data_IF_777042160231
#
_entry.id   IF_777042160231
#
_cell.length_a   1.000
_cell.length_b   1.000
_cell.length_c   1.000
_cell.angle_alpha   90.00
_cell.angle_beta   90.00
_cell.angle_gamma   90.00
#
_symmetry.space_group_name_H-M   'P 1'
#
loop_
_entity.id
_entity.type
_entity.pdbx_description
1 polymer ?
#
# COMPACT_ATOMS: atom_id res chain seq x y z
N UNK A 1 3.31 -12.81 -13.70
CA UNK A 1 2.38 -11.47 -13.61
C UNK A 1 2.16 -10.41 -13.37
N UNK A 2 2.05 -10.79 -11.76
CA UNK A 2 2.04 -9.49 -10.96
C UNK A 2 3.09 -8.83 -10.90
N UNK A 3 4.47 -9.65 -10.27
CA UNK A 3 5.31 -8.51 -10.47
C UNK A 3 5.65 -7.36 -11.80
N UNK A 4 5.73 -8.31 -12.74
CA UNK A 4 5.58 -7.79 -13.82
C UNK A 4 4.80 -6.10 -14.37
N UNK A 5 3.67 -6.42 -14.23
CA UNK A 5 2.43 -4.92 -13.53
C UNK A 5 2.78 -4.13 -12.55
N UNK A 6 3.06 -4.66 -11.53
CA UNK A 6 3.59 -4.24 -10.51
C UNK A 6 5.00 -3.24 -11.02
N UNK A 7 6.27 -3.91 -11.24
CA UNK A 7 7.60 -3.10 -11.08
C UNK A 7 6.99 -2.27 -12.52
N UNK A 8 5.95 -2.44 -13.51
CA UNK A 8 6.16 -0.94 -14.76
C UNK A 8 5.10 0.20 -13.75
N UNK A 9 4.00 -0.19 -13.07
CA UNK A 9 3.34 0.84 -12.54
C UNK A 9 4.12 1.36 -11.54
N UNK A 10 4.74 1.06 -10.61
CA UNK A 10 5.66 1.23 -9.56
C UNK A 10 6.66 2.22 -9.99
N UNK A 11 7.68 1.79 -11.67
CA UNK A 11 8.22 3.19 -12.17
C UNK A 11 8.18 3.78 -12.50
N UNK A 12 6.70 3.97 -12.83
CA UNK A 12 5.97 5.00 -13.27
C UNK A 12 5.53 5.91 -12.75
N UNK A 13 5.36 5.65 -11.39
CA UNK A 13 5.18 6.24 -9.91
C UNK A 13 6.33 7.27 -9.57
N UNK A 14 7.49 6.10 -9.02
CA UNK A 14 9.03 6.63 -9.03
C UNK A 14 9.73 7.88 -9.89
N UNK A 15 8.71 7.95 -11.60
CA UNK A 15 9.54 8.80 -11.86
C UNK A 15 8.87 10.83 -11.81
N UNK A 16 7.61 10.31 -10.90
CA UNK A 16 6.89 11.69 -10.36
C UNK A 16 7.64 11.81 -8.73
N UNK A 17 7.89 10.66 -8.10
CA UNK A 17 8.41 10.85 -6.82
C UNK A 17 9.76 9.71 -6.42
N UNK A 18 10.94 10.27 -7.13
CA UNK A 18 12.06 10.10 -7.03
C UNK A 18 12.46 9.74 -5.51
N UNK A 19 13.25 8.93 -4.83
CA UNK A 19 13.80 8.75 -3.70
C UNK A 19 12.95 9.05 -2.59
N UNK A 20 11.56 8.63 -2.23
CA UNK A 20 10.57 8.68 -1.27
C UNK A 20 10.82 7.88 -0.27
N UNK A 21 11.24 8.17 0.48
CA UNK A 21 11.91 7.48 2.22
C UNK A 21 10.43 7.10 2.91
N UNK A 22 10.73 5.38 3.04
CA UNK A 22 9.46 5.25 3.64
C UNK A 22 8.88 5.89 4.90
N UNK A 23 7.19 6.15 4.95
CA UNK A 23 6.74 6.98 6.01
C UNK A 23 6.63 8.78 5.84
N UNK A 24 7.39 8.88 5.20
CA UNK A 24 7.42 10.53 4.52
C UNK A 24 6.38 11.28 3.69
N UNK A 25 5.72 10.30 3.10
CA UNK A 25 4.80 10.49 2.21
C UNK A 25 3.36 10.30 2.44
N UNK A 26 2.39 10.10 2.76
CA UNK A 26 1.70 9.24 3.16
C UNK A 26 0.52 9.27 1.42
N UNK A 27 0.26 10.48 0.52
CA UNK A 27 0.11 10.14 -0.75
C UNK A 27 0.54 9.46 -1.37
N UNK A 28 1.56 9.41 -1.51
CA UNK A 28 2.57 8.64 -2.27
C UNK A 28 2.08 6.97 -1.83
N UNK A 29 2.60 6.76 -0.60
CA UNK A 29 2.34 5.28 -0.65
C UNK A 29 0.64 5.25 -0.71
N UNK A 30 -0.47 5.88 -0.21
CA UNK A 30 -1.59 5.65 -1.07
C UNK A 30 -1.32 4.92 -2.46
N UNK A 31 -1.35 6.07 -2.82
CA UNK A 31 -0.89 5.81 -4.80
C UNK A 31 -0.50 4.36 -4.88
N UNK A 32 0.59 4.30 -4.31
CA UNK A 32 1.47 2.89 -4.51
C UNK A 32 0.74 1.95 -4.23
N UNK A 33 -0.17 2.06 -2.86
CA UNK A 33 -0.72 0.61 -2.46
C UNK A 33 -2.12 0.49 -3.06
N UNK A 34 -2.43 1.73 -4.13
CA UNK A 34 -4.00 1.51 -5.20
C UNK A 34 -2.88 0.37 -6.00
N UNK A 35 -1.74 1.16 -6.84
CA UNK A 35 -0.87 0.42 -8.23
C UNK A 35 -0.90 -1.15 -7.69
N UNK A 36 -0.37 -1.36 -6.71
CA UNK A 36 0.22 -2.67 -6.51
C UNK A 36 -1.53 -3.65 -5.95
N UNK A 37 -2.80 -2.80 -5.61
CA UNK A 37 -3.71 -3.80 -5.47
C UNK A 37 -4.28 -3.66 -7.12
N UNK A 38 -4.17 -2.44 -7.85
CA UNK A 38 -4.59 -3.23 -9.35
C UNK A 38 -3.95 -4.06 -10.06
N UNK A 39 -2.42 -3.89 -9.80
CA UNK A 39 -1.58 -5.02 -10.31
C UNK A 39 -1.96 -6.31 -10.32
N UNK A 40 -2.92 -6.50 -8.68
CA UNK A 40 -3.15 -8.37 -8.60
C UNK A 40 -4.47 -8.45 -9.58
N UNK A 41 -5.23 -7.42 -9.43
CA UNK A 41 -6.68 -7.51 -10.01
C UNK A 41 -6.46 -7.71 -11.28
N UNK A 42 -5.20 -7.08 -11.83
CA UNK A 42 -5.18 -7.20 -13.24
C UNK A 42 -4.63 -8.63 -13.93
N UNK A 43 -3.65 -9.18 -12.83
CA UNK A 43 -3.26 -10.68 -13.23
C UNK A 43 -4.12 -11.30 -12.95
N UNK A 44 -5.06 -11.38 -11.80
CA UNK A 44 -6.56 -12.37 -11.82
C UNK A 44 -7.12 -12.72 -13.80
N UNK A 45 -7.45 -11.36 -13.84
CA UNK A 45 -7.76 -11.08 -15.24
C UNK A 45 -6.80 -11.73 -16.48
N UNK A 46 -5.69 -11.83 -16.19
CA UNK A 46 -5.16 -11.98 -17.36
C UNK A 46 -4.99 -13.61 -16.93
N UNK A 47 -5.03 -14.21 -15.99
CA UNK A 47 -4.93 -15.52 -16.06
C UNK A 47 -6.20 -15.99 -16.07
N UNK A 48 -7.55 -15.28 -15.94
CA UNK A 48 -8.74 -16.43 -16.17
C UNK A 48 -8.61 -16.20 -17.82
N UNK A 49 -8.13 -15.25 -18.36
CA UNK A 49 -8.09 -15.46 -19.93
C UNK A 49 -7.56 -16.05 -20.36
N UNK A 50 -6.04 -15.96 -20.55
CA UNK A 50 -5.16 -17.33 -20.22
C UNK A 50 -5.99 -18.86 -20.10
N UNK A 51 -6.88 -19.31 -18.95
CA UNK A 51 -7.28 -20.49 -18.59
C UNK A 51 -8.50 -20.71 -20.09
N UNK A 52 -8.71 -19.74 -20.15
CA UNK A 52 -10.25 -19.76 -21.05
C UNK A 52 -9.65 -20.21 -22.53
N UNK A 53 -8.08 -19.41 -23.14
CA UNK A 53 -7.78 -20.01 -23.89
C UNK A 53 -7.28 -20.95 -24.12
N UNK A 54 -6.55 -21.69 -23.42
CA UNK A 54 -5.90 -23.16 -22.98
C UNK A 54 -6.75 -24.16 -23.63
N UNK A 55 -8.24 -23.61 -22.35
CA UNK A 55 -9.01 -24.56 -22.41
C UNK A 55 -10.56 -24.62 -23.78
N UNK A 56 -10.13 -23.90 -24.56
CA UNK A 56 -10.64 -23.93 -25.57
C UNK A 56 -11.82 -22.76 -25.86
N UNK A 57 -12.14 -22.25 -24.24
CA UNK A 57 -13.17 -21.42 -24.15
C UNK A 57 -13.27 -19.87 -24.92
N UNK A 58 -12.08 -19.36 -25.41
CA UNK A 58 -11.48 -18.22 -25.68
C UNK A 58 -10.53 -18.36 -26.61
N UNK A 59 -11.48 -17.94 -28.41
CA UNK A 59 -10.59 -18.02 -29.42
C UNK A 59 -9.81 -16.96 -29.59
N UNK A 60 -8.75 -17.06 -28.69
CA UNK A 60 -7.57 -16.16 -28.82
C UNK A 60 -6.27 -16.36 -28.24
N UNK A 61 -5.27 -16.76 -29.19
CA UNK A 61 -4.13 -17.31 -27.96
C UNK A 61 -3.64 -16.78 -26.89
N UNK A 62 -2.48 -17.70 -26.18
CA UNK A 62 -2.24 -16.90 -24.85
C UNK A 62 -1.05 -16.11 -25.33
N UNK A 63 -0.50 -15.59 -26.41
CA UNK A 63 0.16 -14.87 -26.66
C UNK A 63 0.15 -13.45 -26.86
N UNK A 64 -1.38 -13.59 -27.89
CA UNK A 64 -2.29 -12.35 -27.95
C UNK A 64 -2.85 -11.54 -26.72
N UNK A 65 -3.16 -12.37 -26.07
CA UNK A 65 -3.39 -12.19 -24.22
C UNK A 65 -2.88 -11.43 -24.02
N UNK A 66 -1.21 -12.16 -23.87
CA UNK A 66 -0.25 -11.55 -23.35
C UNK A 66 0.39 -9.96 -24.19
N UNK A 67 0.13 -9.84 -24.87
CA UNK A 67 0.68 -8.69 -25.78
C UNK A 67 -0.30 -7.50 -24.88
N UNK A 68 -1.97 -7.77 -25.47
CA UNK A 68 -2.54 -6.66 -24.97
C UNK A 68 -2.72 -6.57 -23.60
N UNK A 69 -2.67 -7.72 -22.65
CA UNK A 69 -2.34 -7.23 -21.01
C UNK A 69 -0.47 -6.50 -20.74
N UNK A 70 0.23 -7.22 -21.37
CA UNK A 70 1.93 -6.57 -21.12
C UNK A 70 2.22 -5.80 -22.06
N UNK A 71 1.48 -5.48 -22.96
CA UNK A 71 2.27 -4.63 -24.14
C UNK A 71 1.33 -3.25 -24.44
N UNK A 72 -0.10 -3.25 -25.28
CA UNK A 72 -1.19 -2.54 -25.64
C UNK A 72 -1.49 -1.87 -24.15
N UNK A 73 -2.21 -2.53 -22.92
CA UNK A 73 -2.85 -1.94 -21.99
C UNK A 73 -2.05 -1.25 -20.75
N UNK A 74 -0.82 -2.56 -20.54
CA UNK A 74 0.33 -1.86 -20.24
C UNK A 74 0.70 -0.18 -20.03
N UNK A 75 0.91 0.01 -21.71
CA UNK A 75 1.59 1.23 -22.27
C UNK A 75 0.81 2.26 -21.63
N UNK A 76 -0.51 2.26 -22.02
CA UNK A 76 -2.11 3.24 -21.79
C UNK A 76 -1.82 3.46 -20.02
N UNK A 77 -1.96 2.45 -19.37
CA UNK A 77 -2.32 2.29 -17.89
C UNK A 77 -0.44 2.84 -17.15
N UNK A 78 0.73 2.76 -17.72
CA UNK A 78 1.78 3.48 -17.50
C UNK A 78 1.64 5.00 -17.77
N UNK A 79 1.27 5.20 -18.91
CA UNK A 79 1.14 6.73 -19.32
C UNK A 79 0.12 7.50 -18.70
N UNK A 80 -1.02 6.82 -17.97
CA UNK A 80 -2.10 7.61 -17.27
C UNK A 80 -1.58 7.49 -15.86
N UNK A 81 -0.83 6.74 -15.15
CA UNK A 81 0.03 6.38 -13.55
C UNK A 81 0.90 7.61 -13.64
N UNK A 82 1.38 7.74 -15.27
CA UNK A 82 2.60 9.15 -14.71
C UNK A 82 1.84 10.34 -14.79
N UNK A 83 0.60 10.78 -15.38
CA UNK A 83 0.15 11.80 -16.07
C UNK A 83 -1.09 12.14 -14.48
N UNK A 84 -1.38 11.04 -13.97
CA UNK A 84 -2.49 11.09 -12.51
C UNK A 84 -1.16 11.96 -11.68
N UNK A 85 -0.46 10.81 -11.51
CA UNK A 85 0.23 10.97 -10.35
C UNK A 85 1.29 12.73 -10.49
N UNK A 86 1.96 12.85 -11.54
CA UNK A 86 2.06 14.31 -11.40
C UNK A 86 0.99 15.14 -11.42
N UNK A 87 -0.36 15.06 -11.51
CA UNK A 87 -1.42 15.90 -11.29
C UNK A 87 -1.66 15.60 -9.69
N UNK A 88 -0.99 14.78 -9.01
CA UNK A 88 -1.45 14.39 -7.24
C UNK A 88 -0.19 15.09 -6.91
N UNK A 89 0.99 15.64 -7.40
CA UNK A 89 1.78 15.84 -6.89
C UNK A 89 1.37 17.25 -6.97
N UNK A 90 1.36 18.25 -8.04
CA UNK A 90 0.74 19.69 -8.36
C UNK A 90 -0.63 19.66 -7.32
N UNK A 91 -1.00 19.41 -7.43
CA UNK A 91 -2.34 19.42 -6.50
C UNK A 91 -2.02 19.81 -5.20
N UNK A 92 -0.83 19.31 -4.57
CA UNK A 92 -0.24 19.28 -3.37
C UNK A 92 0.34 20.68 -2.98
N UNK A 93 1.09 20.79 -4.43
CA UNK A 93 1.37 22.38 -4.87
C UNK A 93 0.48 23.33 -4.75
N UNK A 94 -0.14 23.24 -5.51
CA UNK A 94 -1.90 24.01 -6.02
C UNK A 94 -2.04 24.40 -3.95
N UNK A 95 -2.92 23.31 -3.45
CA UNK A 95 -3.18 23.26 -1.96
C UNK A 95 -2.30 24.85 -1.11
N UNK A 96 -1.22 24.10 -1.16
CA UNK A 96 -0.32 25.20 -0.30
C UNK A 96 -0.26 26.60 -0.77
N UNK A 97 -0.04 26.63 -1.98
CA UNK A 97 -0.04 27.72 -2.79
C UNK A 97 -1.32 28.70 -2.68
N UNK A 98 -2.35 27.98 -2.69
CA UNK A 98 -3.60 28.97 -2.68
C UNK A 98 -4.11 30.51 -2.16
N UNK A 99 -3.05 30.84 -1.10
CA UNK A 99 -2.82 32.06 -0.12
C UNK A 99 -2.62 33.48 -1.34
N UNK A 100 -1.70 32.86 -2.66
CA UNK A 100 -1.15 33.42 -3.47
C UNK A 100 -1.31 33.07 -5.12
N UNK A 101 -2.29 32.22 -4.97
CA UNK A 101 -2.91 31.35 -6.62
C UNK A 101 -4.31 30.73 -6.27
N UNK A 102 -5.61 31.75 -5.67
CA UNK A 102 -6.17 30.87 -5.40
C UNK A 102 -7.22 30.08 -6.56
N UNK A 103 -7.11 30.46 -7.93
CA UNK A 103 -7.62 29.83 -8.96
C UNK A 103 -6.61 28.70 -9.30
N UNK A 104 -7.18 27.78 -9.82
CA UNK A 104 -6.76 26.95 -11.41
C UNK A 104 -7.42 27.18 -12.93
N UNK A 105 -6.42 27.61 -13.92
CA UNK A 105 -6.50 27.64 -15.22
C UNK A 105 -6.74 26.13 -15.77
N UNK A 106 -7.82 25.69 -16.54
CA UNK A 106 -7.49 24.74 -17.32
C UNK A 106 -6.96 25.13 -18.74
N UNK A 107 -5.87 23.56 -18.78
CA UNK A 107 -4.61 24.55 -20.31
C UNK A 107 -5.40 23.55 -21.50
N UNK A 108 -4.54 24.20 -22.34
CA UNK A 108 -4.94 23.39 -23.88
C UNK A 108 -4.07 22.13 -23.64
N UNK A 109 -4.58 20.91 -24.71
CA UNK A 109 -3.97 19.63 -24.45
C UNK A 109 -2.31 19.61 -25.10
N UNK A 110 -1.35 18.90 -24.63
CA UNK A 110 -0.38 19.09 -25.88
C UNK A 110 -0.35 17.35 -26.44
N UNK A 111 -1.56 17.17 -26.40
CA UNK A 111 -1.71 16.16 -27.54
C UNK A 111 -1.63 16.79 -28.92
N UNK A 112 -0.99 15.80 -30.06
CA UNK A 112 -1.10 15.97 -31.23
C UNK A 112 -2.82 16.10 -31.82
N UNK A 113 -3.37 14.86 -31.40
CA UNK A 113 -4.62 15.42 -31.92
C UNK A 113 -6.03 15.57 -30.14
N UNK A 114 -5.98 17.15 -29.75
CA UNK A 114 -6.38 17.08 -28.96
C UNK A 114 -8.42 16.59 -29.12
N UNK A 115 -8.67 16.21 -28.07
CA UNK A 115 -10.15 16.05 -27.96
C UNK A 115 -10.93 17.09 -27.77
N UNK A 116 -11.90 16.86 -28.94
CA UNK A 116 -12.64 18.54 -28.75
C UNK A 116 -13.22 18.74 -27.95
N UNK A 117 -14.03 17.65 -27.37
CA UNK A 117 -15.16 17.27 -26.15
C UNK A 117 -14.01 18.70 -24.68
N UNK A 118 -12.62 18.15 -24.30
CA UNK A 118 -11.44 18.89 -23.50
C UNK A 118 -11.65 20.31 -23.71
N UNK A 119 -11.41 20.21 -25.34
CA UNK A 119 -11.11 22.03 -25.94
C UNK A 119 -12.44 22.68 -24.98
N UNK A 120 -13.33 22.51 -24.91
CA UNK A 120 -14.47 23.08 -24.59
C UNK A 120 -13.87 23.59 -22.60
N UNK A 121 -12.96 23.18 -22.03
CA UNK A 121 -12.81 23.50 -20.81
C UNK A 121 -11.47 24.47 -20.93
N UNK A 122 -10.48 24.88 -21.95
CA UNK A 122 -10.01 25.58 -22.40
C UNK A 122 -10.21 27.17 -22.01
N UNK A 123 -9.34 27.10 -20.75
CA UNK A 123 -9.64 28.79 -20.29
C UNK A 123 -10.90 28.99 -18.79
N UNK A 124 -11.40 27.78 -18.55
CA UNK A 124 -11.95 27.81 -17.43
C UNK A 124 -10.89 28.44 -16.12
N UNK A 125 -11.62 28.91 -15.47
CA UNK A 125 -10.72 29.45 -13.61
C UNK A 125 -11.59 29.10 -12.99
N UNK A 126 -11.50 28.49 -12.09
CA UNK A 126 -11.87 27.62 -11.11
C UNK A 126 -11.37 27.95 -9.31
N UNK A 127 -11.76 28.20 -8.67
CA UNK A 127 -11.01 28.25 -6.97
C UNK A 127 -10.23 27.02 -6.73
N UNK A 128 -9.66 26.63 -6.16
CA UNK A 128 -8.63 25.30 -5.88
C UNK A 128 -9.76 25.07 -5.25
N UNK A 129 -10.48 24.90 -4.61
CA UNK A 129 -11.42 24.08 -3.45
C UNK A 129 -12.56 23.82 -4.22
N UNK A 130 -12.79 24.34 -5.56
CA UNK A 130 -14.13 24.65 -6.34
C UNK A 130 -14.51 22.51 -6.27
N UNK A 131 -15.49 22.14 -6.03
CA UNK A 131 -16.00 20.61 -6.99
C UNK A 131 -15.54 19.94 -8.44
N UNK A 132 -15.38 21.34 -9.17
CA UNK A 132 -15.27 20.94 -10.06
C UNK A 132 -13.80 20.01 -10.77
N UNK A 133 -13.09 20.32 -9.51
CA UNK A 133 -11.71 19.56 -9.41
C UNK A 133 -11.62 17.95 -9.28
N UNK A 134 -12.55 17.86 -8.34
CA UNK A 134 -12.93 16.62 -7.96
C UNK A 134 -13.62 15.52 -8.56
N UNK A 135 -13.95 16.11 -10.44
CA UNK A 135 -14.23 15.29 -11.16
C UNK A 135 -13.12 15.21 -12.47
N UNK A 136 -13.16 17.08 -12.76
CA UNK A 136 -12.42 17.24 -13.83
C UNK A 136 -11.11 17.51 -13.85
N UNK A 137 -10.11 17.48 -12.84
CA UNK A 137 -9.05 17.07 -12.73
C UNK A 137 -8.10 16.48 -13.75
N UNK A 138 -7.20 17.11 -14.97
CA UNK A 138 -7.08 15.70 -15.92
C UNK A 138 -5.64 14.42 -15.39
N UNK A 139 -5.87 13.60 -15.91
CA UNK A 139 -6.37 13.30 -17.11
C UNK A 139 -7.77 12.71 -16.89
N UNK A 140 -8.72 13.60 -17.89
CA UNK A 140 -9.62 13.02 -18.20
C UNK A 140 -10.39 12.33 -18.98
N UNK A 141 -9.49 11.10 -19.40
CA UNK A 141 -9.45 10.18 -19.96
C UNK A 141 -8.01 9.15 -20.21
N UNK A 142 -8.35 7.99 -20.91
CA UNK A 142 -6.92 7.67 -21.33
C UNK A 142 -6.31 8.63 -22.91
N UNK A 143 -5.05 8.72 -22.68
CA UNK A 143 -3.84 9.13 -23.31
C UNK A 143 -4.35 10.57 -23.25
N UNK A 144 -4.97 11.24 -21.96
CA UNK A 144 -5.29 12.81 -22.08
C UNK A 144 -3.71 13.54 -21.78
N UNK A 145 -3.53 14.37 -22.47
CA UNK A 145 -2.56 15.16 -22.05
C UNK A 145 -2.83 16.91 -21.42
N UNK A 146 -4.02 16.91 -21.17
CA UNK A 146 -4.63 18.15 -20.49
C UNK A 146 -3.92 18.47 -19.34
N UNK A 147 -3.84 19.22 -18.81
CA UNK A 147 -2.95 20.46 -16.99
C UNK A 147 -3.99 21.27 -16.81
N UNK A 148 -3.37 21.42 -15.83
CA UNK A 148 -3.88 22.81 -15.10
C UNK A 148 -2.74 23.89 -14.76
N UNK A 149 -3.07 24.81 -14.43
CA UNK A 149 -2.19 25.97 -14.09
C UNK A 149 -2.71 26.79 -12.73
N UNK A 150 -2.08 27.10 -11.67
CA UNK A 150 -2.42 28.26 -11.26
C UNK A 150 -2.03 29.68 -11.37
N UNK A 151 -3.36 30.44 -11.26
CA UNK A 151 -3.32 31.54 -11.52
C UNK A 151 -4.18 32.90 -10.19
N UNK A 152 -3.85 34.09 -10.21
CA UNK A 152 -3.92 35.24 -9.31
C UNK A 152 -5.02 35.41 -9.10
N UNK A 153 -5.92 35.88 -10.26
CA UNK A 153 -7.06 36.11 -10.73
C UNK A 153 -8.08 35.33 -11.57
N UNK A 154 -9.34 35.54 -11.24
CA UNK A 154 -10.25 34.69 -12.52
C UNK A 154 -11.01 35.82 -13.30
N UNK A 155 -10.44 36.71 -13.75
CA UNK A 155 -11.20 37.60 -14.65
C UNK A 155 -11.54 37.24 -15.99
N UNK A 156 -10.36 36.39 -16.34
CA UNK A 156 -10.70 36.09 -17.61
C UNK A 156 -11.34 34.57 -18.06
N UNK A 157 -12.26 34.27 -16.41
CA UNK A 157 -12.58 33.07 -16.41
C UNK A 157 -13.50 32.94 -17.57
N UNK A 158 -13.41 31.94 -18.36
CA UNK A 158 -14.87 31.30 -19.31
C UNK A 158 -15.98 30.89 -18.66
N UNK A 159 -16.87 31.26 -19.03
CA UNK A 159 -17.81 29.81 -18.43
C UNK A 159 -18.14 28.69 -18.73
N UNK A 160 -18.61 27.88 -17.86
CA UNK A 160 -18.76 26.40 -18.17
C UNK A 160 -19.72 26.32 -19.71
N UNK A 161 -19.15 25.07 -20.19
CA UNK A 161 -20.14 25.81 -21.46
C UNK A 161 -21.24 24.82 -21.35
N UNK A 162 -22.28 25.72 -21.86
CA UNK A 162 -23.58 25.15 -22.16
C UNK A 162 -24.25 23.64 -22.46
N UNK A 163 -23.09 23.19 -23.14
CA UNK A 163 -23.27 21.69 -23.38
C UNK A 163 -21.86 20.79 -23.16
N UNK A 164 -22.22 20.57 -22.02
CA UNK A 164 -21.11 19.67 -21.04
C UNK A 164 -20.30 18.62 -21.90
N UNK A 165 -19.20 18.37 -21.92
CA UNK A 165 -18.69 17.21 -22.49
C UNK A 165 -18.92 16.38 -21.94
N UNK A 166 -19.15 14.61 -21.79
CA UNK A 166 -19.28 13.72 -21.75
C UNK A 166 -18.38 13.32 -20.45
N UNK A 167 -19.17 12.94 -19.59
CA UNK A 167 -18.38 12.41 -18.03
C UNK A 167 -17.37 11.69 -18.88
N UNK A 168 -15.82 11.78 -17.92
CA UNK A 168 -15.03 11.07 -17.83
C UNK A 168 -15.20 9.82 -17.69
N UNK A 169 -14.28 8.29 -18.08
CA UNK A 169 -14.75 7.37 -17.63
C UNK A 169 -14.58 7.25 -16.07
N UNK A 170 -15.59 6.67 -15.80
CA UNK A 170 -15.52 6.30 -13.88
C UNK A 170 -14.77 6.50 -13.23
N UNK A 171 -13.70 5.58 -14.11
CA UNK A 171 -12.17 4.84 -13.43
C UNK A 171 -11.42 6.77 -13.46
N UNK A 172 -11.78 7.55 -13.76
CA UNK A 172 -11.24 8.70 -14.15
C UNK A 172 -11.58 9.78 -13.52
N UNK A 173 -13.33 9.65 -13.18
CA UNK A 173 -13.54 10.93 -12.45
C UNK A 173 -13.71 11.09 -10.85
N UNK A 174 -12.02 11.17 -10.26
CA UNK A 174 -11.84 11.85 -9.50
C UNK A 174 -10.71 12.39 -9.25
N UNK A 175 -9.86 13.38 -8.25
CA UNK A 175 -8.72 13.67 -7.88
C UNK A 175 -8.34 12.67 -7.51
N UNK A 176 -6.69 12.24 -7.94
CA UNK A 176 -5.56 11.34 -7.28
C UNK A 176 -4.94 11.71 -5.94
N UNK A 177 -5.21 13.35 -6.23
CA UNK A 177 -4.34 13.73 -4.75
C UNK A 177 -5.52 13.58 -3.34
N UNK A 178 -6.60 13.75 -3.90
CA UNK A 178 -7.59 13.55 -2.78
C UNK A 178 -7.78 12.40 -2.51
N UNK A 179 -7.98 11.06 -3.05
CA UNK A 179 -8.39 10.32 -3.19
C UNK A 179 -7.59 9.04 -2.96
N UNK A 180 -5.98 9.42 -3.40
CA UNK A 180 -4.86 8.71 -3.05
C UNK A 180 -5.15 7.68 -3.86
N UNK A 181 -5.54 7.46 -5.27
CA UNK A 181 -5.83 6.73 -5.83
C UNK A 181 -5.66 7.00 -7.56
N UNK A 182 -4.91 6.48 -8.11
CA UNK A 182 -4.94 6.59 -9.61
C UNK A 182 -5.77 5.60 -10.13
N UNK A 183 -6.12 4.39 -10.08
CA UNK A 183 -6.89 3.30 -10.43
C UNK A 183 -8.46 3.47 -9.03
N UNK A 184 -9.52 4.09 -10.06
CA UNK A 184 -10.46 3.74 -9.00
C UNK A 184 -10.88 2.71 -9.00
N UNK A 185 -12.10 1.97 -7.78
CA UNK A 185 -12.72 0.90 -7.77
C UNK A 185 -13.65 0.28 -9.09
N UNK A 186 -13.84 1.41 -10.39
CA UNK A 186 -14.51 1.79 -11.11
C UNK A 186 -14.06 1.15 -12.69
N UNK A 187 -12.45 1.36 -12.46
CA UNK A 187 -11.68 0.17 -13.44
C UNK A 187 -12.23 -1.30 -13.35
N UNK A 188 -12.10 -1.53 -15.07
CA UNK A 188 -12.56 -3.21 -15.47
C UNK A 188 -11.99 -3.88 -14.40
N UNK A 189 -11.38 -3.89 -13.91
CA UNK A 189 -10.36 -4.69 -13.24
C UNK A 189 -10.99 -5.34 -11.54
N UNK A 190 -11.42 -3.92 -11.09
CA UNK A 190 -12.10 -4.20 -9.58
C UNK A 190 -13.49 -4.14 -9.79
N UNK A 191 -14.15 -3.54 -10.73
CA UNK A 191 -15.36 -3.40 -10.64
C UNK A 191 -15.66 -5.07 -11.67
N UNK A 192 -15.06 -5.25 -12.86
CA UNK A 192 -15.44 -6.79 -13.04
C UNK A 192 -15.54 -7.87 -11.49
N UNK A 193 -14.38 -7.66 -10.85
CA UNK A 193 -14.65 -8.75 -9.81
C UNK A 193 -16.23 -8.71 -9.18
N UNK A 194 -16.35 -7.35 -9.17
CA UNK A 194 -17.81 -7.16 -8.08
C UNK A 194 -19.02 -7.56 -8.84
N UNK A 195 -18.86 -7.42 -10.28
CA UNK A 195 -20.18 -7.39 -11.05
C UNK A 195 -20.59 -8.79 -11.66
N UNK A 196 -19.07 -9.57 -12.12
CA UNK A 196 -19.27 -10.76 -13.00
C UNK A 196 -18.88 -12.01 -12.20
N UNK A 197 -18.58 -11.56 -10.64
CA UNK A 197 -18.10 -12.84 -9.88
C UNK A 197 -18.90 -13.40 -9.02
N UNK A 198 -19.37 -14.28 -8.55
CA UNK A 198 -19.82 -15.25 -7.45
C UNK A 198 -19.38 -15.03 -6.17
N UNK A 199 -20.17 -14.53 -4.86
CA UNK A 199 -19.51 -13.68 -3.70
C UNK A 199 -18.18 -15.12 -3.17
N UNK A 200 -17.96 -16.39 -3.38
CA UNK A 200 -16.46 -16.53 -2.70
C UNK A 200 -15.57 -16.64 -3.87
N UNK A 201 -15.58 -16.07 -5.39
CA UNK A 201 -14.70 -16.15 -5.91
C UNK A 201 -13.89 -14.77 -6.01
N UNK A 202 -15.07 -13.68 -4.88
CA UNK A 202 -14.55 -12.34 -4.84
C UNK A 202 -13.63 -12.35 -3.62
N UNK A 203 -14.06 -13.05 -2.62
CA UNK A 203 -13.30 -13.30 -1.55
C UNK A 203 -12.16 -13.97 -1.88
N UNK A 204 -11.93 -15.34 -2.57
CA UNK A 204 -10.88 -16.21 -2.95
C UNK A 204 -9.68 -14.71 -3.70
N UNK A 205 -10.69 -14.06 -4.99
CA UNK A 205 -9.25 -12.70 -4.99
C UNK A 205 -8.97 -11.20 -4.12
N UNK A 206 -9.76 -11.66 -3.04
CA UNK A 206 -9.57 -10.32 -2.08
C UNK A 206 -8.58 -11.26 -1.10
N UNK A 207 -8.21 -12.54 -0.59
CA UNK A 207 -7.38 -13.14 -0.18
C UNK A 207 -6.24 -13.39 -1.22
N UNK A 208 -6.11 -13.86 -1.99
CA UNK A 208 -4.85 -14.08 -3.12
C UNK A 208 -4.29 -12.67 -3.15
N UNK A 209 -5.00 -11.26 -2.93
CA UNK A 209 -4.29 -10.13 -3.04
C UNK A 209 -3.40 -10.07 -1.53
N UNK A 210 -4.43 -9.95 -0.29
CA UNK A 210 -3.77 -10.19 1.02
C UNK A 210 -2.16 -10.75 0.82
N UNK A 211 -2.63 -12.60 -0.01
CA UNK A 211 -1.54 -13.10 0.11
C UNK A 211 0.07 -12.64 -0.35
N UNK A 212 -0.53 -11.97 -1.57
CA UNK A 212 0.55 -11.22 -2.42
C UNK A 212 1.37 -9.83 -2.02
N UNK A 213 0.55 -9.35 -0.81
CA UNK A 213 1.39 -8.72 0.27
C UNK A 213 2.83 -9.00 0.31
N UNK A 214 2.98 -10.39 0.45
CA UNK A 214 4.39 -10.95 1.50
C UNK A 214 5.89 -11.08 -0.10
N UNK A 215 5.27 -11.01 -1.15
CA UNK A 215 6.03 -11.06 -2.25
C UNK A 215 6.18 -9.56 -2.74
N UNK A 216 5.66 -8.42 -1.81
CA UNK A 216 6.23 -7.20 -2.03
C UNK A 216 7.36 -6.88 -1.48
N UNK A 217 8.48 -6.18 -2.24
CA UNK A 217 9.93 -6.12 -1.06
C UNK A 217 9.63 -4.47 0.04
N UNK A 218 10.52 -5.10 0.55
CA UNK A 218 10.73 -4.40 1.69
C UNK A 218 11.57 -2.91 1.65
N UNK A 219 11.62 -1.83 2.48
CA UNK A 219 11.90 -0.29 2.38
C UNK A 219 12.80 -0.25 3.97
N UNK A 220 14.42 -0.01 3.45
CA UNK A 220 14.67 0.39 4.41
C UNK A 220 14.41 1.68 5.33
N UNK A 221 14.03 1.58 6.69
CA UNK A 221 13.03 2.55 7.39
C UNK A 221 14.64 3.24 8.53
N UNK A 222 15.38 2.23 9.03
CA UNK A 222 16.37 2.45 10.07
C UNK A 222 17.43 1.76 9.41
N UNK A 223 18.65 2.44 9.91
CA UNK A 223 19.98 1.43 10.35
C UNK A 223 21.03 2.10 11.19
N UNK A 224 21.42 1.03 12.14
CA UNK A 224 22.21 1.30 13.57
C UNK A 224 23.80 -0.05 13.34
N UNK A 225 23.58 -0.37 14.21
CA UNK A 225 24.25 -1.58 14.03
C UNK A 225 23.42 -2.73 13.50
N UNK A 226 22.32 -2.86 13.31
CA UNK A 226 21.11 -3.48 12.41
C UNK A 226 20.59 -2.78 11.62
N UNK A 227 19.59 -3.07 10.79
CA UNK A 227 18.98 -2.24 9.97
C UNK A 227 17.55 -3.12 10.24
N UNK A 228 16.71 -2.06 10.10
CA UNK A 228 14.79 -2.47 10.60
C UNK A 228 14.41 -1.70 8.51
N UNK A 229 13.55 -2.99 8.34
CA UNK A 229 13.02 -2.60 7.23
C UNK A 229 11.48 -2.48 7.72
N UNK A 230 11.08 -1.81 6.48
CA UNK A 230 9.26 -1.79 6.68
C UNK A 230 8.66 -2.09 5.57
N UNK A 231 7.28 -2.14 5.64
CA UNK A 231 6.50 -3.03 4.65
C UNK A 231 5.12 -1.76 4.32
N UNK A 232 4.88 -1.49 2.85
CA UNK A 232 4.38 -0.49 2.43
C UNK A 232 2.62 -0.68 2.56
N UNK A 233 2.53 -2.06 3.46
CA UNK A 233 0.99 -2.61 3.74
C UNK A 233 1.47 -2.94 5.54
N UNK A 234 2.24 -1.94 6.08
CA UNK A 234 2.61 -2.07 7.48
C UNK A 234 1.29 -1.86 8.29
N UNK A 235 0.91 -2.04 9.29
CA UNK A 235 -0.07 -2.09 10.40
C UNK A 235 -0.49 -0.51 10.94
N UNK A 236 -1.89 -0.38 11.43
CA UNK A 236 -1.95 1.52 11.30
C UNK A 236 -1.01 2.33 12.08
N UNK A 237 -0.81 3.27 11.91
CA UNK A 237 0.17 4.13 12.35
C UNK A 237 0.69 3.89 13.94
N UNK A 238 -0.36 3.94 14.87
CA UNK A 238 -0.39 3.27 16.51
C UNK A 238 0.68 2.21 16.60
N UNK A 239 0.03 0.90 16.06
CA UNK A 239 0.62 -0.20 16.20
C UNK A 239 2.15 -0.27 15.38
N UNK A 240 2.29 0.25 14.17
CA UNK A 240 3.27 0.51 13.51
C UNK A 240 4.24 0.84 14.02
N UNK A 241 3.59 1.98 14.94
CA UNK A 241 5.13 3.38 15.82
C UNK A 241 5.13 2.18 16.75
N UNK A 242 4.73 0.97 17.12
CA UNK A 242 5.01 0.62 18.48
C UNK A 242 6.23 -0.48 18.29
N UNK A 243 5.78 -1.37 16.61
CA UNK A 243 6.33 -2.21 16.16
C UNK A 243 8.02 -1.80 16.21
N UNK A 244 8.21 -0.31 15.22
CA UNK A 244 9.04 0.22 14.52
C UNK A 244 10.22 0.73 15.99
N UNK A 245 9.43 1.55 16.91
CA UNK A 245 10.06 1.70 18.14
C UNK A 245 11.07 0.60 18.46
N UNK A 246 10.38 -0.67 19.01
CA UNK A 246 10.71 -2.28 19.03
C UNK A 246 12.15 -2.53 17.91
N UNK A 247 11.20 -2.63 17.09
CA UNK A 247 12.96 -2.89 16.20
C UNK A 247 13.98 -1.87 15.54
N UNK A 248 14.26 -0.90 16.40
CA UNK A 248 14.85 0.03 16.10
C UNK A 248 15.77 -0.22 17.44
N UNK A 249 15.26 -0.48 18.88
CA UNK A 249 15.59 -0.80 20.00
C UNK A 249 16.81 -1.65 19.71
N UNK A 250 16.02 -3.07 19.03
CA UNK A 250 17.05 -3.94 18.76
C UNK A 250 18.13 -3.88 17.76
N UNK A 251 17.69 -3.36 16.38
CA UNK A 251 19.00 -3.04 15.83
C UNK A 251 19.82 -1.91 16.26
N UNK A 252 20.29 -1.33 17.64
CA UNK A 252 20.99 -0.46 18.02
C UNK A 252 21.56 -1.13 19.11
N UNK A 253 21.16 -2.39 19.75
CA UNK A 253 22.03 -3.27 20.47
C UNK A 253 22.84 -4.18 19.68
N UNK A 254 22.05 -5.02 18.57
CA UNK A 254 22.29 -6.16 18.03
C UNK A 254 22.21 -5.80 16.47
N UNK A 255 23.76 -6.83 15.96
CA UNK A 255 23.48 -6.37 14.11
C UNK A 255 23.10 -7.43 13.90
N UNK A 256 21.66 -7.11 13.21
CA UNK A 256 20.11 -7.91 13.35
C UNK A 256 19.59 -6.97 12.03
N UNK A 257 19.11 -8.17 10.91
CA UNK A 257 18.32 -7.80 10.01
C UNK A 257 16.76 -7.88 10.53
N UNK A 258 15.98 -6.81 10.51
CA UNK A 258 14.99 -6.89 11.51
C UNK A 258 13.87 -6.32 9.83
N UNK A 259 12.49 -6.93 9.93
CA UNK A 259 11.31 -6.85 8.77
C UNK A 259 10.17 -6.40 9.43
N UNK A 260 9.62 -5.64 9.60
CA UNK A 260 8.37 -5.28 10.33
C UNK A 260 7.42 -5.36 9.08
N UNK A 261 6.18 -6.95 9.14
CA UNK A 261 5.51 -7.28 8.27
C UNK A 261 4.46 -6.76 7.84
N UNK A 262 3.79 -7.10 6.61
CA UNK A 262 2.61 -6.85 6.08
C UNK A 262 1.52 -6.91 7.16
N UNK A 263 0.67 -5.74 7.10
CA UNK A 263 -0.98 -6.16 7.88
C UNK A 263 -1.62 -7.51 6.51
N UNK A 264 -1.84 -8.10 6.94
CA UNK A 264 -2.67 -9.43 6.00
C UNK A 264 -3.67 -10.38 6.32
N UNK A 265 -4.94 -9.56 5.78
CA UNK A 265 -6.08 -10.26 6.55
C UNK A 265 -6.95 -11.22 5.08
N UNK A 266 -6.39 -12.58 5.77
CA UNK A 266 -6.34 -13.72 5.14
C UNK A 266 -7.04 -14.31 6.10
N UNK A 267 -8.29 -15.14 5.99
CA UNK A 267 -8.95 -16.37 6.64
C UNK A 267 -7.85 -17.50 7.70
N UNK A 268 -7.90 -16.97 8.43
CA UNK A 268 -6.95 -18.31 9.29
C UNK A 268 -5.80 -18.16 9.41
N UNK A 269 -5.30 -16.72 8.48
CA UNK A 269 -3.85 -16.61 8.38
C UNK A 269 -3.24 -15.84 9.64
N UNK A 270 -2.12 -16.12 10.01
CA UNK A 270 -1.26 -15.70 10.80
C UNK A 270 0.06 -14.76 10.89
N UNK A 271 -0.16 -13.39 11.35
CA UNK A 271 0.44 -12.56 11.26
C UNK A 271 1.36 -11.93 12.34
N UNK A 272 2.20 -12.83 12.77
CA UNK A 272 3.57 -12.33 13.31
C UNK A 272 4.11 -10.86 13.04
N UNK A 273 4.15 -10.37 13.62
CA UNK A 273 4.69 -8.60 14.06
C UNK A 273 6.25 -8.67 12.88
N UNK A 274 6.99 -9.60 13.13
CA UNK A 274 8.52 -8.85 12.63
C UNK A 274 8.96 -10.57 11.40
N UNK A 275 9.92 -10.15 10.87
CA UNK A 275 10.59 -11.66 10.55
C UNK A 275 12.19 -10.93 11.20
N UNK A 276 13.27 -11.55 11.87
CA UNK A 276 14.20 -11.26 12.29
C UNK A 276 15.46 -12.35 11.98
N UNK A 277 16.24 -12.08 11.08
CA UNK A 277 17.68 -12.80 10.94
C UNK A 277 16.59 -13.95 10.10
N UNK A 278 15.82 -13.64 9.12
CA UNK A 278 15.14 -14.80 8.47
C UNK A 278 14.10 -15.80 9.04
N UNK A 279 13.80 -15.29 10.27
CA UNK A 279 12.76 -16.04 11.47
C UNK A 279 11.66 -15.20 11.89
N UNK A 280 10.31 -15.59 11.74
CA UNK A 280 9.20 -15.09 12.53
C UNK A 280 10.04 -14.48 14.20
N UNK A 281 9.46 -13.34 14.44
CA UNK A 281 9.42 -13.41 15.72
C UNK A 281 7.73 -12.19 16.03
N UNK A 282 7.28 -11.98 17.16
CA UNK A 282 6.17 -11.50 17.43
C UNK A 282 6.63 -10.91 18.88
N UNK A 283 6.01 -9.71 18.97
CA UNK A 283 5.85 -9.11 20.22
C UNK A 283 4.36 -9.16 21.42
N UNK A 284 4.93 -9.26 22.37
CA UNK A 284 3.81 -8.89 23.72
C UNK A 284 3.76 -7.73 24.48
N UNK A 285 3.08 -7.16 24.31
CA UNK A 285 3.32 -5.90 25.22
C UNK A 285 2.75 -5.88 26.79
N UNK A 286 3.52 -5.13 27.63
CA UNK A 286 3.03 -5.13 29.40
C UNK A 286 2.32 -4.28 29.39
N UNK A 287 1.18 -4.52 29.53
CA UNK A 287 0.26 -3.22 29.92
C UNK A 287 -0.41 -3.14 31.60
N UNK A 288 0.12 -2.11 32.12
CA UNK A 288 0.12 -1.64 33.60
C UNK A 288 -0.92 -2.42 34.75
N UNK A 289 -1.99 -2.69 34.04
CA UNK A 289 -2.90 -3.66 34.90
C UNK A 289 -2.84 -5.44 34.69
N UNK A 290 -2.01 -5.93 34.16
CA UNK A 290 -1.69 -6.98 34.07
C UNK A 290 -0.97 -7.70 35.09
N UNK A 291 -0.81 -8.69 35.80
CA UNK A 291 -0.30 -9.64 36.78
C UNK A 291 0.96 -10.23 35.67
N UNK A 292 2.46 -9.70 36.32
CA UNK A 292 3.39 -10.46 35.19
C UNK A 292 3.32 -11.80 34.96
N UNK A 293 3.39 -12.67 36.34
CA UNK A 293 3.55 -14.22 35.79
C UNK A 293 2.35 -14.74 34.75
N UNK A 294 0.94 -13.92 35.00
CA UNK A 294 -0.31 -14.31 34.02
C UNK A 294 0.40 -13.56 32.29
N UNK A 295 0.63 -12.51 32.45
CA UNK A 295 1.14 -11.82 31.20
C UNK A 295 2.33 -12.83 30.48
N UNK A 296 3.28 -13.11 30.96
CA UNK A 296 4.36 -14.11 30.43
C UNK A 296 3.59 -15.57 30.20
N UNK A 297 2.74 -16.11 30.82
CA UNK A 297 2.18 -17.41 30.63
C UNK A 297 1.71 -16.75 29.15
N UNK A 298 0.42 -16.43 29.29
CA UNK A 298 -0.13 -16.17 28.15
C UNK A 298 0.75 -15.20 27.05
N UNK A 299 1.55 -14.54 26.62
CA UNK A 299 2.67 -14.57 25.91
C UNK A 299 2.81 -15.73 24.96
N UNK A 300 3.51 -16.57 26.42
CA UNK A 300 3.76 -17.70 25.55
C UNK A 300 2.97 -18.80 24.62
N UNK A 301 1.83 -19.17 25.25
CA UNK A 301 0.90 -19.66 24.69
C UNK A 301 -0.29 -18.91 23.29
N UNK A 302 -0.09 -18.11 23.75
CA UNK A 302 -0.74 -17.52 22.36
C UNK A 302 0.04 -17.21 21.25
N UNK A 303 1.33 -17.62 21.52
CA UNK A 303 2.16 -16.82 20.33
C UNK A 303 3.05 -19.06 20.02
N UNK A 304 2.94 -19.69 20.76
CA UNK A 304 3.69 -20.75 20.57
C UNK A 304 2.56 -22.34 20.98
N UNK A 305 1.35 -21.68 21.67
CA UNK A 305 0.83 -23.06 21.52
C UNK A 305 -0.14 -23.81 20.69
N UNK A 306 -0.27 -25.37 20.67
CA UNK A 306 -0.41 -25.79 19.82
C UNK A 306 -2.31 -25.84 19.85
N UNK A 307 -2.45 -25.97 20.94
CA UNK A 307 -4.07 -26.01 21.63
C UNK A 307 -4.53 -24.33 21.44
N UNK A 308 -3.95 -23.37 21.15
CA UNK A 308 -4.37 -21.89 20.92
C UNK A 308 -4.27 -21.76 19.81
N UNK A 309 -4.00 -22.39 18.72
CA UNK A 309 -3.29 -21.96 17.47
C UNK A 309 -2.55 -20.85 17.06
N UNK A 310 -1.35 -20.88 18.23
CA UNK A 310 -0.78 -19.70 18.63
C UNK A 310 -0.03 -19.08 17.00
N UNK A 311 0.73 -17.80 17.32
CA UNK A 311 0.94 -17.46 15.83
C UNK A 311 2.50 -18.12 15.44
N UNK A 312 2.91 -18.64 16.20
CA UNK A 312 4.44 -19.01 16.12
C UNK A 312 4.36 -20.30 16.21
N UNK A 313 3.24 -21.02 16.25
CA UNK A 313 3.37 -22.77 16.90
C UNK A 313 3.67 -23.53 15.81
N UNK A 314 3.58 -23.26 14.73
CA UNK A 314 3.96 -24.15 13.22
C UNK A 314 5.34 -23.91 12.91
N UNK A 315 5.89 -22.31 13.12
CA UNK A 315 7.07 -22.09 12.31
C UNK A 315 7.97 -22.34 12.87
N UNK A 316 7.49 -21.80 14.69
CA UNK A 316 8.86 -21.32 15.65
C UNK A 316 9.34 -19.80 15.41
N UNK A 317 9.70 -19.43 16.38
CA UNK A 317 10.30 -17.77 15.65
C UNK A 317 11.12 -17.31 17.25
N UNK A 318 11.09 -16.45 17.31
CA UNK A 318 11.25 -15.50 18.68
C UNK A 318 10.33 -14.51 19.37
N UNK A 319 10.13 -14.62 20.15
CA UNK A 319 9.30 -13.77 21.13
C UNK A 319 9.92 -12.19 21.87
N UNK A 320 9.26 -11.29 21.69
CA UNK A 320 9.88 -10.11 22.44
C UNK A 320 8.73 -9.65 23.33
N UNK A 321 9.72 -9.71 24.43
CA UNK A 321 8.56 -8.85 25.68
C UNK A 321 9.05 -7.65 26.15
N UNK A 322 7.99 -6.67 25.48
CA UNK A 322 8.21 -5.63 26.07
C UNK A 322 7.08 -4.80 27.35
N UNK A 323 8.32 -4.17 27.80
CA UNK A 323 7.75 -3.76 29.20
C UNK A 323 7.78 -1.89 28.95
N UNK A 324 7.16 -1.28 28.67
CA UNK A 324 7.04 0.30 28.43
C UNK A 324 7.67 1.41 29.64
N UNK A 325 7.70 0.95 30.91
CA UNK A 325 8.11 1.05 32.03
C UNK A 325 9.80 0.00 32.59
N UNK A 326 10.44 0.41 33.11
CA UNK A 326 11.17 -0.49 34.10
C UNK A 326 10.62 -1.35 35.71
N UNK A 327 10.45 -2.35 35.14
CA UNK A 327 10.29 -3.18 36.16
C UNK A 327 10.91 -4.51 37.12
N UNK A 328 10.77 -4.67 38.01
CA UNK A 328 11.42 -5.69 38.32
C UNK A 328 11.15 -7.44 37.82
N UNK A 329 12.10 -8.32 36.76
CA UNK A 329 11.57 -9.29 36.09
C UNK A 329 12.12 -10.14 36.63
N UNK A 330 11.37 -11.21 36.90
CA UNK A 330 11.41 -12.62 37.31
C UNK A 330 11.94 -13.85 36.01
N UNK A 331 13.27 -13.36 35.62
CA UNK A 331 14.30 -13.93 34.62
C UNK A 331 13.97 -15.10 34.73
N UNK A 332 14.10 -16.02 35.72
CA UNK A 332 13.69 -17.92 36.21
C UNK A 332 12.77 -18.03 35.54
N UNK A 333 11.41 -17.27 35.99
CA UNK A 333 9.94 -17.86 35.43
C UNK A 333 9.96 -17.49 34.04
N UNK A 334 10.77 -17.12 33.20
CA UNK A 334 10.58 -17.10 31.88
C UNK A 334 11.55 -17.67 31.42
N UNK A 335 12.85 -18.07 31.98
CA UNK A 335 13.96 -19.23 31.47
C UNK A 335 13.11 -20.50 31.78
N UNK A 336 11.91 -20.99 32.46
CA UNK A 336 11.34 -22.03 32.86
C UNK A 336 10.07 -22.09 31.71
N UNK A 337 9.50 -21.15 31.42
CA UNK A 337 8.93 -21.13 30.00
C UNK A 337 9.55 -21.78 28.98
N UNK A 338 10.53 -20.48 28.47
CA UNK A 338 11.38 -20.77 27.60
C UNK A 338 12.15 -22.16 27.44
N UNK A 339 12.45 -22.90 28.35
CA UNK A 339 12.75 -24.44 28.50
C UNK A 339 11.34 -25.24 27.62
N UNK A 340 10.37 -24.86 28.24
CA UNK A 340 8.77 -26.13 28.23
C UNK A 340 8.70 -25.57 26.77
N UNK A 341 8.95 -24.48 25.76
CA UNK A 341 8.73 -23.91 24.19
C UNK A 341 10.01 -23.97 23.59
N UNK A 342 10.98 -24.72 24.17
CA UNK A 342 12.53 -24.53 23.34
C UNK A 342 12.28 -25.21 22.36
N UNK A 343 11.44 -26.20 21.71
CA UNK A 343 11.29 -26.58 20.46
C UNK A 343 10.82 -25.90 19.08
N UNK A 344 10.18 -24.64 19.62
CA UNK A 344 9.59 -23.84 19.08
C UNK A 344 9.91 -22.05 18.93
N UNK A 345 10.18 -21.65 20.28
CA UNK A 345 10.76 -20.64 21.24
C UNK A 345 12.14 -20.60 20.78
N UNK A 346 12.84 -20.23 19.69
CA UNK A 346 14.46 -19.94 19.54
C UNK A 346 15.06 -18.97 20.85
N UNK A 347 14.36 -18.04 21.15
CA UNK A 347 15.14 -16.64 22.03
C UNK A 347 14.02 -15.95 22.75
N UNK A 348 14.28 -15.37 23.85
CA UNK A 348 13.54 -14.32 23.84
C UNK A 348 14.23 -13.04 24.31
N UNK A 349 13.69 -12.28 23.53
CA UNK A 349 14.24 -10.46 23.53
C UNK A 349 13.13 -10.07 24.80
N UNK A 350 14.03 -9.21 25.85
CA UNK A 350 13.05 -8.65 26.66
C UNK A 350 13.59 -6.99 26.62
N UNK A 351 12.60 -6.13 26.57
CA UNK A 351 12.65 -5.09 26.55
C UNK A 351 12.22 -4.39 27.83
N UNK A 352 13.35 -4.15 28.48
CA UNK A 352 12.53 -3.30 30.36
C UNK A 352 12.90 -1.69 30.13
N UNK A 353 12.30 -0.96 29.77
CA UNK A 353 12.25 0.61 29.42
C UNK A 353 13.26 0.83 28.34
N UNK A 354 14.39 1.18 28.54
CA UNK A 354 15.46 1.09 27.39
C UNK A 354 16.47 -0.03 27.72
N UNK A 355 16.08 -0.78 28.77
CA UNK A 355 17.78 -2.23 28.32
C UNK A 355 16.98 -3.30 27.74
N UNK A 356 17.95 -4.11 26.99
CA UNK A 356 17.41 -4.96 26.19
C UNK A 356 18.33 -6.18 26.50
N UNK A 357 17.91 -7.29 26.63
CA UNK A 357 18.52 -8.32 27.19
C UNK A 357 18.05 -9.50 26.64
N UNK A 358 18.90 -11.13 26.26
CA UNK A 358 18.27 -12.00 25.55
C UNK A 358 17.85 -13.53 26.66
N UNK A 359 17.23 -14.09 26.24
CA UNK A 359 17.42 -15.93 26.70
C UNK A 359 17.12 -16.27 26.20
#
# INVERSE_FOLDING_TARGET
MFEYTYKNLDNALNRIYPNVKPDTNALYENLRRNLIQTSAYKSYWQTQQLNDSLSGKMDKKPEQINNDFNVNYMRTEYVHTVRSARMAQRWTEFEANKHVYPYLEYMPSTAAEPRMEHQKFYGIIKPVDDPFWDTWLPPNGWGCKCSVRPVRNNNDAKPLPADMPPMPPKAMQHNPAKTGEIFSNETSYFKKVKTELPQPKQQAVREAFELLKETIPYELAYQSKGKVYTHIFKEEPEKYNENLETAKLLADNFDMEIKIRPLINADNYKNPDFIINGLFADQAIYGKSKNFYNFITNSFKDKFSKKRNGQLNKTGGYLILSFSQKIVIDIKYIKNKLNFYKDKCFKVFIINGNEIFTL
#
